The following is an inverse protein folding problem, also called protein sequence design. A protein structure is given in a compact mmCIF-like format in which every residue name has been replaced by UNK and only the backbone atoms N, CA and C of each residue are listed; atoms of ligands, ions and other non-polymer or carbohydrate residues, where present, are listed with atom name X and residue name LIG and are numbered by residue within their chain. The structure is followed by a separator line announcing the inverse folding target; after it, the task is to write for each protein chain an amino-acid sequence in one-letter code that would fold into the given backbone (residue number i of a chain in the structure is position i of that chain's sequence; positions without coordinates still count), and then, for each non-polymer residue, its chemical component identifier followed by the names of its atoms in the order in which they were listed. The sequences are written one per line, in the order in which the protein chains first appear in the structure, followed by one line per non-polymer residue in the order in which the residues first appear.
data_IF_999967381342
#
_entry.id   IF_999967381342
#
_cell.length_a   1.000
_cell.length_b   1.000
_cell.length_c   1.000
_cell.angle_alpha   90.00
_cell.angle_beta   90.00
_cell.angle_gamma   90.00
#
_symmetry.space_group_name_H-M   'P 1'
#
loop_
_entity.id
_entity.type
_entity.pdbx_description
1 polymer ?
#
# COMPACT_ATOMS: atom_id res chain seq x y z
N UNK A 1 13.18 -20.68 -12.39
CA UNK A 1 12.94 -19.80 -14.39
C UNK A 1 11.47 -19.86 -14.05
N UNK A 2 10.70 -21.19 -14.20
CA UNK A 2 9.37 -20.84 -13.98
C UNK A 2 8.65 -20.14 -13.06
N UNK A 3 8.89 -19.96 -11.76
CA UNK A 3 8.06 -19.50 -10.59
C UNK A 3 8.69 -18.18 -10.50
N UNK A 4 9.65 -17.70 -11.19
CA UNK A 4 9.81 -16.16 -11.14
C UNK A 4 9.24 -15.89 -12.15
N UNK A 5 8.71 -16.56 -13.37
CA UNK A 5 8.42 -15.59 -14.84
C UNK A 5 6.75 -15.38 -14.30
N UNK A 6 6.05 -16.35 -13.19
CA UNK A 6 4.58 -16.96 -12.83
C UNK A 6 4.80 -15.38 -11.18
N UNK A 7 5.58 -14.97 -11.02
CA UNK A 7 6.03 -14.01 -9.92
C UNK A 7 6.14 -12.30 -10.80
N UNK A 8 6.76 -12.49 -11.22
CA UNK A 8 6.67 -11.13 -12.56
C UNK A 8 5.44 -10.95 -13.10
N UNK A 9 4.61 -11.81 -13.74
CA UNK A 9 3.13 -11.86 -14.10
C UNK A 9 2.63 -11.28 -12.70
N UNK A 10 2.05 -11.99 -12.00
CA UNK A 10 1.77 -11.32 -10.79
C UNK A 10 1.76 -10.13 -9.82
N UNK A 11 3.01 -10.04 -9.94
CA UNK A 11 3.59 -8.35 -9.73
C UNK A 11 3.03 -7.21 -10.75
N UNK A 12 3.50 -7.47 -12.00
CA UNK A 12 2.69 -6.89 -13.00
C UNK A 12 0.83 -6.76 -12.82
N UNK A 13 0.65 -7.37 -13.04
CA UNK A 13 -1.14 -7.50 -12.13
C UNK A 13 -1.26 -6.49 -11.41
N UNK A 14 -0.68 -6.90 -9.92
CA UNK A 14 -0.83 -6.37 -8.67
C UNK A 14 -0.65 -4.55 -9.45
N UNK A 15 0.16 -4.22 -10.15
CA UNK A 15 0.69 -2.74 -10.57
C UNK A 15 -0.67 -2.36 -11.34
N UNK A 16 -1.11 -3.00 -12.45
CA UNK A 16 -2.04 -2.62 -13.02
C UNK A 16 -3.21 -2.63 -12.76
N UNK A 17 -3.65 -3.58 -11.44
CA UNK A 17 -4.74 -3.66 -10.59
C UNK A 17 -5.13 -2.44 -10.10
N UNK A 18 -3.66 -1.78 -9.20
CA UNK A 18 -3.51 -0.32 -8.67
C UNK A 18 -3.93 0.63 -9.58
N UNK A 19 -3.60 0.64 -10.63
CA UNK A 19 -3.91 1.74 -11.82
C UNK A 19 -5.41 1.50 -12.53
N UNK A 20 -5.92 0.16 -12.74
CA UNK A 20 -6.97 -0.13 -13.98
C UNK A 20 -8.17 -0.06 -13.00
N UNK A 21 -8.11 -0.78 -11.80
CA UNK A 21 -9.46 -1.73 -11.20
C UNK A 21 -9.42 0.15 -10.13
N UNK A 22 -10.69 0.72 -11.43
CA UNK A 22 -10.71 2.10 -10.43
C UNK A 22 -12.34 2.14 -9.62
N UNK A 23 -12.72 0.83 -9.53
CA UNK A 23 -13.83 0.28 -8.49
C UNK A 23 -13.43 0.33 -6.95
N UNK A 24 -14.46 0.80 -6.20
CA UNK A 24 -13.89 0.52 -4.65
C UNK A 24 -13.99 -0.05 -4.18
N UNK A 25 -13.03 -1.08 -3.21
CA UNK A 25 -13.81 -2.52 -2.82
C UNK A 25 -14.58 -2.19 -1.44
N UNK A 26 -14.08 -1.07 -0.63
CA UNK A 26 -15.12 -0.80 0.50
C UNK A 26 -15.13 0.75 0.16
N UNK A 27 -16.33 1.17 0.91
CA UNK A 27 -16.23 2.31 1.36
C UNK A 27 -15.29 3.29 1.80
N UNK A 28 -14.76 2.05 2.83
CA UNK A 28 -13.38 3.25 3.73
C UNK A 28 -12.47 3.72 2.92
N UNK A 29 -12.11 2.99 1.74
CA UNK A 29 -10.80 3.52 0.73
C UNK A 29 -11.05 4.79 0.83
N UNK A 30 -12.12 5.25 0.43
CA UNK A 30 -12.15 6.78 0.38
C UNK A 30 -12.59 7.70 1.38
N UNK A 31 -13.96 7.47 2.47
CA UNK A 31 -14.13 7.60 3.64
C UNK A 31 -13.20 8.46 4.52
N UNK A 32 -12.07 6.76 5.10
CA UNK A 32 -11.42 6.98 6.06
C UNK A 32 -9.91 7.42 5.77
N UNK A 33 -9.62 7.59 3.91
CA UNK A 33 -8.24 7.95 3.83
C UNK A 33 -8.06 9.29 2.57
N UNK A 34 -8.50 9.16 1.80
CA UNK A 34 -8.43 10.17 0.63
C UNK A 34 -9.27 11.49 1.08
N UNK A 35 -10.71 10.91 1.34
CA UNK A 35 -11.50 12.17 1.52
C UNK A 35 -11.08 13.39 2.59
N UNK A 36 -10.50 12.63 3.71
CA UNK A 36 -10.01 13.16 4.77
C UNK A 36 -8.88 14.12 4.28
N UNK A 37 -7.83 13.73 3.60
CA UNK A 37 -7.17 14.47 3.13
C UNK A 37 -7.00 15.18 2.21
N UNK A 38 -8.03 14.83 1.28
CA UNK A 38 -8.42 15.44 -0.31
C UNK A 38 -8.94 17.23 0.34
N UNK A 39 -9.54 16.84 1.28
CA UNK A 39 -10.39 18.13 1.61
C UNK A 39 -8.99 19.41 1.82
N UNK A 40 -8.45 19.32 2.75
CA UNK A 40 -6.61 20.36 3.12
C UNK A 40 -6.15 20.49 1.72
N UNK A 41 -6.32 19.88 0.63
CA UNK A 41 -5.32 20.26 -0.60
C UNK A 41 -5.98 21.07 -1.63
N UNK A 42 -7.20 20.48 -1.45
CA UNK A 42 -8.28 21.37 -2.96
C UNK A 42 -8.17 22.88 -2.82
N UNK A 43 -8.51 23.70 -3.75
CA UNK A 43 -8.69 25.02 -3.38
C UNK A 43 -10.21 25.50 -2.81
N UNK A 44 -10.35 26.68 -1.82
CA UNK A 44 -11.48 26.65 -1.87
C UNK A 44 -12.52 26.58 -2.53
N UNK A 45 -12.58 27.44 -3.73
CA UNK A 45 -13.19 27.75 -5.04
C UNK A 45 -13.66 26.18 -5.48
N UNK A 46 -12.50 25.39 -5.19
CA UNK A 46 -12.84 24.23 -6.77
C UNK A 46 -14.24 23.79 -5.78
N UNK A 47 -15.32 22.95 -6.70
CA UNK A 47 -16.12 22.29 -6.98
C UNK A 47 -16.02 20.80 -6.26
N UNK A 48 -14.98 20.09 -6.40
CA UNK A 48 -14.44 18.84 -5.80
C UNK A 48 -14.42 19.29 -4.19
N UNK A 49 -14.09 20.53 -3.96
CA UNK A 49 -13.99 20.63 -2.50
C UNK A 49 -14.86 20.87 -2.03
N UNK A 50 -16.13 20.87 -2.33
CA UNK A 50 -17.46 21.08 -1.83
C UNK A 50 -18.04 19.98 -1.55
N UNK A 51 -17.74 18.87 -2.41
CA UNK A 51 -18.29 18.00 -2.13
C UNK A 51 -17.82 16.71 -1.15
N UNK A 52 -16.72 16.87 -0.70
CA UNK A 52 -15.56 16.37 0.54
C UNK A 52 -16.24 16.77 1.45
N UNK A 53 -15.80 15.64 2.83
CA UNK A 53 -16.43 15.69 3.75
C UNK A 53 -15.38 15.43 4.89
N UNK A 54 -15.23 15.76 6.05
CA UNK A 54 -14.25 15.43 7.44
C UNK A 54 -15.42 14.71 8.21
N UNK A 55 -15.17 13.43 8.14
CA UNK A 55 -15.71 12.69 8.79
C UNK A 55 -15.84 12.61 10.23
N UNK A 56 -16.94 12.75 11.04
CA UNK A 56 -16.77 12.89 12.70
C UNK A 56 -15.16 12.08 13.39
N UNK A 57 -15.34 11.29 13.23
CA UNK A 57 -14.04 10.16 13.81
C UNK A 57 -12.75 11.58 13.67
N UNK A 58 -12.66 12.15 12.75
CA UNK A 58 -11.53 12.68 12.62
C UNK A 58 -11.44 14.19 12.43
N UNK A 59 -12.61 14.85 13.69
CA UNK A 59 -13.14 16.17 13.78
C UNK A 59 -12.37 16.20 15.44
N UNK A 60 -12.18 18.11 15.37
CA UNK A 60 -11.81 18.38 16.61
C UNK A 60 -12.49 18.41 17.30
N UNK A 61 -12.77 18.60 18.75
CA UNK A 61 -11.38 18.67 19.99
C UNK A 61 -11.25 17.09 20.23
N UNK A 62 -12.12 16.06 19.85
CA UNK A 62 -11.79 15.05 20.25
C UNK A 62 -12.26 14.24 19.44
N UNK A 63 -11.04 13.82 18.23
CA UNK A 63 -11.05 12.78 17.36
C UNK A 63 -10.75 11.11 17.58
N UNK A 64 -11.58 10.72 16.90
CA UNK A 64 -11.65 9.09 17.31
C UNK A 64 -10.75 8.02 16.79
N UNK A 65 -10.01 8.62 15.67
CA UNK A 65 -9.02 8.02 14.60
C UNK A 65 -8.08 9.01 14.41
N UNK A 66 -6.98 8.28 14.17
CA UNK A 66 -5.51 8.92 13.84
C UNK A 66 -5.65 8.99 12.48
N UNK A 67 -5.17 11.06 12.55
CA UNK A 67 -4.83 11.09 11.25
C UNK A 67 -3.72 10.45 10.31
N UNK A 68 -2.46 9.49 11.14
CA UNK A 68 -1.35 9.47 10.74
C UNK A 68 -1.24 8.95 9.19
N UNK A 69 -2.07 7.84 9.38
CA UNK A 69 -2.14 7.22 8.02
C UNK A 69 -2.88 7.91 7.18
N UNK A 70 -3.89 7.90 7.07
CA UNK A 70 -4.55 8.80 6.17
C UNK A 70 -3.31 10.07 5.36
N UNK A 71 -2.53 11.07 6.61
CA UNK A 71 -1.63 11.88 5.95
C UNK A 71 -0.58 11.06 5.78
N UNK A 72 0.53 10.07 5.92
CA UNK A 72 1.05 9.74 4.86
C UNK A 72 1.22 9.03 3.95
N UNK A 73 -0.14 8.36 3.63
CA UNK A 73 -0.81 7.66 2.26
C UNK A 73 -1.26 8.54 1.59
N UNK A 74 -2.37 9.55 1.52
CA UNK A 74 -2.62 10.62 0.90
C UNK A 74 -2.23 11.64 0.76
N UNK A 75 -2.32 12.40 1.82
CA UNK A 75 -1.85 13.54 2.43
C UNK A 75 0.07 14.16 1.51
N UNK A 76 0.67 13.18 2.09
CA UNK A 76 1.95 13.59 2.07
C UNK A 76 2.40 13.42 0.16
N UNK A 77 1.60 12.50 -0.31
CA UNK A 77 1.66 12.47 -1.91
C UNK A 77 1.29 13.57 -2.71
N UNK A 78 -0.03 14.13 -1.81
CA UNK A 78 -0.93 15.04 -2.58
C UNK A 78 -0.46 16.46 -2.48
N UNK A 79 1.14 16.54 -1.40
CA UNK A 79 1.64 17.83 -0.66
C UNK A 79 2.57 17.71 -2.09
N UNK A 80 3.46 16.30 -2.23
CA UNK A 80 4.41 16.73 -2.87
C UNK A 80 4.29 16.76 -4.32
N UNK A 81 3.02 16.40 -5.11
CA UNK A 81 2.44 16.67 -6.27
C UNK A 81 1.72 18.49 -6.13
N UNK A 82 1.31 18.75 -5.25
CA UNK A 82 1.00 20.44 -4.97
C UNK A 82 3.02 20.98 -5.60
N UNK A 83 3.79 20.92 -4.61
CA UNK A 83 4.89 20.76 -4.64
C UNK A 83 5.79 20.89 -5.96
N UNK A 84 5.51 20.45 -6.72
CA UNK A 84 5.68 20.32 -7.93
C UNK A 84 5.09 20.40 -9.12
N UNK A 85 4.07 21.40 -8.24
CA UNK A 85 2.82 22.77 -9.53
C UNK A 85 2.26 21.33 -10.54
N UNK A 86 1.79 20.33 -9.66
CA UNK A 86 0.66 19.67 -10.39
C UNK A 86 -0.48 19.51 -9.64
N UNK A 87 -1.57 20.15 -10.47
CA UNK A 87 -2.84 19.96 -10.47
C UNK A 87 -3.53 18.89 -10.09
N UNK A 88 -4.07 18.97 -8.61
CA UNK A 88 -4.85 17.84 -8.05
C UNK A 88 -5.95 17.17 -8.85
N UNK A 89 -6.13 16.35 -9.73
CA UNK A 89 -7.42 15.92 -10.36
C UNK A 89 -7.97 14.61 -9.24
N UNK A 90 -9.26 14.55 -9.45
CA UNK A 90 -10.17 13.09 -9.14
C UNK A 90 -9.13 11.72 -9.18
N UNK A 91 -8.87 11.56 -10.50
CA UNK A 91 -7.90 10.16 -11.00
C UNK A 91 -6.87 10.81 -10.42
N UNK A 92 -5.72 11.79 -10.14
CA UNK A 92 -4.50 11.56 -9.17
C UNK A 92 -4.40 11.65 -8.17
N UNK A 93 -5.96 11.54 -7.30
CA UNK A 93 -6.21 11.36 -5.70
C UNK A 93 -6.27 10.17 -5.70
N UNK A 94 -7.32 9.65 -6.64
CA UNK A 94 -7.67 7.86 -6.64
C UNK A 94 -6.42 7.50 -6.92
N UNK A 95 -5.46 7.31 -7.68
CA UNK A 95 -4.16 6.43 -8.14
C UNK A 95 -3.24 6.80 -7.52
N UNK A 96 -3.04 7.75 -7.20
CA UNK A 96 -1.43 8.06 -6.39
C UNK A 96 -1.33 7.14 -4.94
N UNK A 97 -2.08 7.38 -3.89
CA UNK A 97 -2.02 6.57 -2.94
C UNK A 97 -2.12 5.28 -2.56
N UNK A 98 -2.88 4.93 -3.95
CA UNK A 98 -2.56 3.54 -4.46
C UNK A 98 -1.57 2.71 -5.12
N UNK A 99 -0.79 3.73 -5.68
CA UNK A 99 0.43 3.83 -6.42
C UNK A 99 1.27 3.53 -5.51
N UNK A 100 1.15 4.12 -4.62
CA UNK A 100 2.40 3.91 -3.36
C UNK A 100 2.24 3.22 -2.57
N UNK A 101 1.28 2.35 -2.26
CA UNK A 101 1.13 1.29 -1.01
C UNK A 101 1.12 0.21 -1.90
N UNK A 102 0.92 -0.17 -3.52
CA UNK A 102 1.49 -0.52 -4.24
C UNK A 102 3.13 -0.92 -4.40
N UNK A 103 3.69 0.39 -4.28
CA UNK A 103 5.06 0.03 -4.44
C UNK A 103 5.71 -0.25 -2.95
N UNK A 104 5.07 0.09 -2.60
CA UNK A 104 5.34 -0.46 -0.26
C UNK A 104 5.05 -2.09 -0.45
N UNK A 105 4.20 -2.37 -1.52
CA UNK A 105 4.17 -3.83 -1.13
C UNK A 105 5.12 -4.88 -1.47
N UNK A 106 6.11 -4.07 -2.47
CA UNK A 106 7.01 -4.78 -2.70
C UNK A 106 8.36 -4.81 -2.03
N UNK A 107 8.06 -4.13 -0.96
CA UNK A 107 9.33 -4.42 0.37
C UNK A 107 8.50 -5.54 1.08
N UNK A 108 7.56 -6.05 1.41
CA UNK A 108 6.84 -7.13 2.04
C UNK A 108 6.90 -8.34 1.30
N UNK A 109 7.21 -8.25 -0.28
CA UNK A 109 7.76 -9.23 -0.98
C UNK A 109 9.39 -9.22 -0.39
N UNK A 110 10.03 -8.35 -0.63
CA UNK A 110 11.42 -8.72 -0.67
C UNK A 110 11.77 -9.43 0.93
N UNK A 111 11.21 -8.36 1.73
CA UNK A 111 11.28 -9.15 3.37
C UNK A 111 10.97 -10.51 3.60
N UNK A 112 9.82 -10.73 3.43
CA UNK A 112 9.32 -12.33 2.60
C UNK A 112 9.83 -13.41 2.10
N UNK A 113 10.57 -12.73 1.10
CA UNK A 113 11.99 -13.30 0.76
C UNK A 113 13.38 -13.67 1.54
N UNK A 114 13.62 -12.53 2.03
CA UNK A 114 15.66 -12.74 2.96
C UNK A 114 14.99 -13.47 4.20
N UNK A 115 13.49 -13.34 4.48
CA UNK A 115 12.80 -13.93 5.90
C UNK A 115 13.09 -15.83 5.92
N UNK A 116 12.68 -15.82 4.71
CA UNK A 116 12.48 -17.44 3.99
C UNK A 116 14.12 -17.92 3.99
N UNK A 117 14.88 -17.37 3.47
CA UNK A 117 15.91 -17.42 3.01
C UNK A 117 16.51 -17.50 4.20
N UNK A 118 16.89 -16.89 5.18
CA UNK A 118 17.19 -17.00 6.88
C UNK A 118 16.97 -18.47 7.38
N UNK A 119 15.39 -18.34 7.71
CA UNK A 119 15.22 -19.44 8.23
C UNK A 119 15.77 -20.38 7.08
N UNK A 120 15.85 -21.00 6.07
CA UNK A 120 16.23 -22.32 5.37
C UNK A 120 17.40 -22.48 5.18
N UNK A 121 18.32 -21.49 6.04
CA UNK A 121 19.77 -21.38 5.67
C UNK A 121 20.57 -22.53 5.84
N UNK A 122 20.43 -23.48 6.97
CA UNK A 122 21.02 -24.84 6.75
C UNK A 122 20.55 -25.87 5.94
N UNK A 123 19.62 -25.32 4.74
CA UNK A 123 19.23 -26.57 3.64
C UNK A 123 19.93 -26.27 2.49
N UNK A 124 20.35 -27.25 1.55
CA UNK A 124 20.99 -27.32 0.37
C UNK A 124 20.60 -25.59 -0.38
N UNK A 125 21.31 -25.27 -0.98
CA UNK A 125 20.93 -23.74 -1.85
C UNK A 125 19.45 -23.95 -2.67
N UNK A 126 19.21 -25.31 -3.36
CA UNK A 126 18.41 -25.14 -4.82
C UNK A 126 16.79 -24.97 -3.62
N UNK A 127 17.13 -26.18 -2.49
CA UNK A 127 15.66 -26.47 -1.72
C UNK A 127 15.56 -24.73 -1.20
N UNK A 128 16.24 -24.23 -0.68
CA UNK A 128 16.06 -22.91 -0.21
C UNK A 128 15.43 -21.48 -1.12
N UNK A 129 16.23 -21.70 -2.16
CA UNK A 129 15.51 -21.15 -3.39
C UNK A 129 14.51 -21.18 -3.73
N UNK A 130 13.74 -22.56 -3.74
CA UNK A 130 12.57 -23.30 -4.36
C UNK A 130 11.95 -22.37 -3.58
N UNK A 131 11.85 -22.70 -2.14
CA UNK A 131 11.04 -22.24 -0.78
C UNK A 131 10.68 -20.67 -0.86
N UNK A 132 11.85 -19.80 -1.38
CA UNK A 132 12.06 -18.69 -1.28
C UNK A 132 10.83 -18.04 -2.42
N UNK A 133 11.32 -19.02 -3.95
CA UNK A 133 9.99 -18.83 -4.70
C UNK A 133 8.62 -18.84 -4.44
N UNK A 134 8.41 -19.96 -3.98
CA UNK A 134 7.17 -20.79 -3.90
C UNK A 134 6.59 -19.96 -2.53
N UNK A 135 6.90 -19.14 -1.65
CA UNK A 135 6.55 -18.48 -0.43
C UNK A 135 6.25 -16.86 -1.08
N UNK A 136 6.91 -16.70 -2.09
CA UNK A 136 6.48 -15.22 -2.39
C UNK A 136 5.52 -15.80 -3.84
N UNK A 137 5.09 -16.62 -4.76
CA UNK A 137 4.55 -16.98 -5.54
C UNK A 137 3.11 -17.06 -4.79
N UNK A 138 3.12 -17.91 -3.26
CA UNK A 138 1.54 -17.86 -2.60
C UNK A 138 1.22 -16.66 -2.18
N UNK A 139 2.09 -16.04 -1.54
CA UNK A 139 2.12 -14.34 -0.93
C UNK A 139 1.12 -13.51 -2.31
N UNK A 140 2.39 -13.59 -3.64
CA UNK A 140 1.59 -12.59 -4.63
C UNK A 140 0.09 -13.48 -5.16
N UNK A 141 -0.12 -14.43 -5.50
CA UNK A 141 -1.11 -15.25 -5.46
C UNK A 141 -2.68 -14.28 -5.02
N UNK A 142 -2.23 -14.93 -3.77
CA UNK A 142 -3.36 -14.28 -2.70
C UNK A 142 -4.25 -12.80 -3.32
N UNK A 143 -5.38 -13.16 -2.50
CA UNK A 143 -6.59 -11.73 -3.18
C UNK A 143 -6.03 -10.92 -2.15
N UNK A 144 -6.18 -10.82 -1.19
CA UNK A 144 -5.59 -9.57 -0.51
C UNK A 144 -4.28 -8.89 -0.97
N UNK A 145 -3.31 -9.50 -1.18
CA UNK A 145 -2.40 -9.07 -2.10
C UNK A 145 -2.35 -8.31 -3.40
N UNK A 146 -3.25 -8.87 -3.80
CA UNK A 146 -3.86 -8.15 -5.59
C UNK A 146 -4.78 -7.18 -4.80
N UNK A 147 -5.61 -7.27 -4.47
CA UNK A 147 -6.74 -6.35 -4.42
C UNK A 147 -6.72 -5.22 -3.05
N UNK A 148 -6.28 -6.01 -1.81
CA UNK A 148 -5.89 -4.69 -0.52
C UNK A 148 -4.94 -3.94 -0.66
N UNK A 149 -3.51 -4.63 -0.79
CA UNK A 149 -2.68 -4.19 -0.30
C UNK A 149 -1.91 -3.02 -1.50
N UNK A 150 -2.48 -2.66 -2.29
CA UNK A 150 -2.42 -1.05 -3.15
C UNK A 150 -3.79 -0.73 -2.75
N UNK A 151 -4.35 -0.68 -1.90
CA UNK A 151 -5.22 0.23 -1.57
C UNK A 151 -5.61 1.07 -0.57
N UNK A 152 -6.18 2.24 -0.09
CA UNK A 152 -5.66 2.77 1.27
C UNK A 152 -6.18 2.67 2.58
N UNK A 153 -6.24 1.36 3.17
CA UNK A 153 -6.35 0.77 4.20
C UNK A 153 -5.52 0.76 5.15
N UNK A 154 -5.54 1.16 6.46
CA UNK A 154 -4.91 0.88 7.52
C UNK A 154 -4.31 -0.52 7.89
N UNK A 155 -4.76 -1.19 7.41
CA UNK A 155 -4.56 -2.71 7.66
C UNK A 155 -3.70 -2.91 6.17
N UNK A 156 -3.75 -2.09 5.11
CA UNK A 156 -2.14 -2.78 4.66
C UNK A 156 -1.17 -1.46 4.85
N UNK A 157 -0.88 -0.38 5.77
CA UNK A 157 0.28 -0.16 6.55
C UNK A 157 0.78 -0.79 7.94
N UNK A 158 -0.37 -1.54 8.34
CA UNK A 158 -0.13 -2.49 9.82
C UNK A 158 0.66 -3.64 9.35
N UNK A 159 0.08 -4.03 7.89
CA UNK A 159 0.90 -5.28 7.35
C UNK A 159 2.39 -5.24 6.75
N UNK A 160 2.41 -3.62 6.21
CA UNK A 160 4.18 -3.47 6.17
C UNK A 160 4.72 -3.37 7.06
N UNK A 161 4.50 -2.60 8.55
CA UNK A 161 5.00 -2.70 9.72
C UNK A 161 5.51 -4.06 10.55
N UNK A 162 4.11 -4.92 10.27
CA UNK A 162 4.60 -5.82 10.49
C UNK A 162 5.60 -7.03 9.96
N UNK A 163 5.26 -6.43 8.48
CA UNK A 163 6.48 -7.22 7.94
C UNK A 163 8.11 -6.86 7.94
N UNK A 164 8.03 -5.41 8.18
CA UNK A 164 9.37 -4.72 8.84
C UNK A 164 9.72 -5.31 10.20
N UNK A 165 9.13 -5.84 11.24
CA UNK A 165 9.38 -5.87 12.58
C UNK A 165 9.89 -7.70 12.23
N UNK A 166 9.24 -8.06 11.45
CA UNK A 166 10.42 -9.85 10.78
C UNK A 166 11.10 -9.46 10.15
N UNK A 167 11.29 -8.86 9.37
CA UNK A 167 12.46 -8.09 8.81
C UNK A 167 13.69 -8.09 10.17
N UNK A 168 13.59 -6.67 11.06
CA UNK A 168 13.90 -6.39 12.03
C UNK A 168 14.46 -8.09 12.54
N UNK A 169 13.46 -8.60 13.40
CA UNK A 169 13.87 -9.72 13.94
C UNK A 169 14.68 -10.93 13.62
N UNK A 170 14.42 -11.26 12.15
CA UNK A 170 15.06 -12.09 11.70
C UNK A 170 16.53 -12.30 10.70
N UNK A 171 16.57 -10.38 10.52
CA UNK A 171 17.93 -10.03 9.46
C UNK A 171 18.46 -9.38 10.26
N UNK A 172 18.64 -8.96 11.04
CA UNK A 172 19.36 -7.60 11.76
C UNK A 172 19.94 -8.19 13.05
N UNK A 173 18.76 -8.54 14.01
CA UNK A 173 19.28 -9.36 15.51
C UNK A 173 19.67 -10.58 15.06
N UNK A 174 19.78 -11.89 14.52
CA UNK A 174 19.64 -13.25 14.28
C UNK A 174 19.87 -14.05 15.45
#
# INVERSE_FOLDING_TARGET
MRWMKLYALLATLRVAGSLLLLGMVHPDEFFQSQEVMARHFLPEDSILRRELFVPWEFQLPTPNRSVLFPALVAGLPYKVLELLGIKLTGWLMLVTPRLLLCLLSFIIDAVLYHVVGKLSRHQKLDIQREKQEKALLLFASSWPTLVFLCRPFSNTFETLVLALCFGVLYLVNP
#
